data_IF_899890738527
#
_entry.id   IF_899890738527
#
_cell.length_a   1.000
_cell.length_b   1.000
_cell.length_c   1.000
_cell.angle_alpha   90.00
_cell.angle_beta   90.00
_cell.angle_gamma   90.00
#
_symmetry.space_group_name_H-M   'P 1'
#
loop_
_entity.id
_entity.type
_entity.pdbx_description
1 polymer ?
#
# COMPACT_ATOMS: atom_id res chain seq x y z
N UNK A 1 62.34 -6.77 24.62
CA UNK A 1 61.45 -6.24 25.39
C UNK A 1 60.18 -7.53 24.54
N UNK A 2 59.37 -7.79 26.08
CA UNK A 2 58.70 -8.95 25.04
C UNK A 2 56.74 -7.90 25.41
N UNK A 3 56.05 -7.91 24.70
CA UNK A 3 54.49 -7.86 24.87
C UNK A 3 53.80 -8.93 25.08
N UNK A 4 52.86 -8.52 25.51
CA UNK A 4 51.85 -10.01 26.28
C UNK A 4 50.93 -10.70 25.51
N UNK A 5 50.65 -11.59 25.70
CA UNK A 5 49.59 -12.25 25.88
C UNK A 5 48.69 -12.52 26.09
N UNK A 6 47.72 -12.31 24.95
CA UNK A 6 46.33 -12.54 24.96
C UNK A 6 45.73 -13.49 25.03
N UNK A 7 44.71 -13.90 26.48
CA UNK A 7 43.97 -14.89 26.95
C UNK A 7 42.34 -15.37 26.37
N UNK A 8 42.19 -16.52 25.70
CA UNK A 8 40.92 -16.54 25.04
C UNK A 8 40.31 -16.81 26.42
N UNK A 9 38.71 -16.37 25.92
CA UNK A 9 37.63 -16.88 27.14
C UNK A 9 37.21 -18.00 26.52
N UNK A 10 36.99 -18.92 27.87
CA UNK A 10 35.84 -19.96 27.03
C UNK A 10 34.39 -19.98 26.94
N UNK A 11 34.35 -21.01 26.38
CA UNK A 11 32.68 -21.18 25.89
C UNK A 11 31.83 -21.15 26.77
N UNK A 12 30.49 -20.52 26.69
CA UNK A 12 29.77 -20.94 27.81
C UNK A 12 28.44 -21.57 27.25
N UNK A 13 27.98 -22.88 28.27
CA UNK A 13 27.51 -23.46 28.39
C UNK A 13 25.69 -23.78 27.70
N UNK A 14 25.75 -24.34 26.81
CA UNK A 14 23.80 -24.39 26.72
C UNK A 14 22.84 -24.82 27.54
N UNK A 15 21.81 -24.61 27.97
CA UNK A 15 20.96 -24.59 28.41
C UNK A 15 19.80 -26.05 28.12
N UNK A 16 19.47 -27.15 28.26
CA UNK A 16 18.78 -28.15 27.58
C UNK A 16 17.47 -27.96 28.13
N UNK A 17 16.33 -27.76 26.96
CA UNK A 17 15.11 -27.93 27.58
C UNK A 17 14.33 -29.04 27.33
N UNK A 18 13.36 -29.02 27.94
CA UNK A 18 13.30 -30.84 28.01
C UNK A 18 11.70 -31.29 27.41
N UNK A 19 11.82 -32.52 26.94
CA UNK A 19 10.80 -33.45 25.85
C UNK A 19 9.35 -33.17 27.01
N UNK A 20 8.50 -33.04 26.18
CA UNK A 20 6.99 -33.12 26.61
C UNK A 20 6.02 -34.61 25.69
N UNK A 21 5.80 -35.27 26.65
CA UNK A 21 5.15 -36.51 25.92
C UNK A 21 3.22 -36.31 25.27
N UNK A 22 3.15 -36.63 24.55
CA UNK A 22 2.32 -37.37 24.19
C UNK A 22 0.81 -37.67 24.52
N UNK A 23 -0.38 -37.63 23.60
CA UNK A 23 -1.56 -38.43 23.96
C UNK A 23 -2.48 -37.77 24.11
N UNK A 24 -3.86 -37.73 23.56
CA UNK A 24 -4.27 -38.69 23.14
C UNK A 24 -6.10 -37.82 22.14
N UNK A 25 -6.43 -38.78 21.48
CA UNK A 25 -7.10 -39.87 20.81
C UNK A 25 -8.64 -39.56 21.97
N UNK A 26 -9.74 -39.88 20.91
CA UNK A 26 -11.13 -39.90 21.51
C UNK A 26 -11.74 -38.69 20.86
N UNK A 27 -13.49 -38.76 20.26
CA UNK A 27 -13.75 -40.05 20.23
C UNK A 27 -15.23 -39.98 19.19
N UNK A 28 -15.57 -40.82 19.14
CA UNK A 28 -16.70 -41.07 18.33
C UNK A 28 -18.20 -40.51 18.93
N UNK A 29 -19.10 -40.09 17.86
CA UNK A 29 -20.68 -39.98 18.00
C UNK A 29 -21.65 -39.40 16.61
N UNK A 30 -21.72 -40.40 15.62
CA UNK A 30 -22.98 -41.24 15.67
C UNK A 30 -24.56 -40.55 16.67
N UNK A 31 -24.75 -40.32 15.60
CA UNK A 31 -26.68 -40.14 15.42
C UNK A 31 -27.37 -39.52 14.06
N UNK A 32 -27.42 -40.58 13.17
CA UNK A 32 -29.00 -41.05 13.24
C UNK A 32 -29.86 -39.78 12.84
N UNK A 33 -30.71 -40.15 11.34
CA UNK A 33 -31.89 -39.80 10.98
C UNK A 33 -32.77 -38.88 11.14
N UNK A 34 -33.35 -38.06 10.64
CA UNK A 34 -34.89 -37.91 10.40
C UNK A 34 -35.23 -37.05 9.24
N UNK A 35 -35.69 -37.17 7.73
CA UNK A 35 -36.44 -36.33 7.40
C UNK A 35 -38.09 -36.00 7.75
N UNK A 36 -37.98 -35.48 7.98
CA UNK A 36 -39.80 -35.02 8.85
C UNK A 36 -40.38 -33.98 6.95
N UNK A 37 -40.86 -34.86 6.50
CA UNK A 37 -41.79 -33.98 5.48
C UNK A 37 -42.73 -33.25 5.87
N UNK A 38 -42.53 -31.68 5.92
CA UNK A 38 -43.61 -30.60 5.76
C UNK A 38 -44.45 -30.20 4.55
N UNK A 39 -46.26 -30.52 4.89
CA UNK A 39 -46.96 -30.32 4.07
C UNK A 39 -46.74 -28.96 2.77
N UNK A 40 -46.98 -29.09 1.29
CA UNK A 40 -47.23 -28.52 0.65
C UNK A 40 -48.44 -27.35 1.10
N UNK A 41 -48.23 -25.88 0.74
CA UNK A 41 -49.62 -24.86 0.97
C UNK A 41 -49.53 -24.25 -0.01
N UNK A 42 -50.87 -25.47 -1.03
CA UNK A 42 -51.09 -24.24 -2.46
C UNK A 42 -51.56 -22.73 -2.14
N UNK A 43 -50.80 -21.79 -2.04
CA UNK A 43 -52.06 -20.61 -2.17
C UNK A 43 -52.22 -20.01 -3.65
N UNK A 44 -53.63 -20.04 -3.72
CA UNK A 44 -53.83 -19.46 -4.89
C UNK A 44 -54.28 -18.20 -4.75
N UNK A 45 -53.86 -17.36 -5.73
CA UNK A 45 -54.28 -16.25 -6.46
C UNK A 45 -53.84 -14.79 -5.68
N UNK A 46 -54.05 -13.55 -6.33
CA UNK A 46 -54.30 -13.19 -7.83
C UNK A 46 -53.56 -11.88 -8.03
N UNK A 47 -53.36 -12.00 -9.77
CA UNK A 47 -52.88 -10.59 -10.09
C UNK A 47 -51.89 -10.20 -11.21
N UNK A 48 -52.06 -11.25 -12.17
CA UNK A 48 -51.03 -11.19 -13.36
C UNK A 48 -51.08 -10.04 -14.44
N UNK A 49 -51.13 -8.57 -13.63
CA UNK A 49 -51.05 -7.22 -14.26
C UNK A 49 -50.50 -5.99 -13.60
N UNK A 50 -49.46 -6.19 -12.62
CA UNK A 50 -48.34 -4.78 -11.89
C UNK A 50 -46.95 -5.84 -12.10
N UNK A 51 -46.76 -6.55 -12.29
CA UNK A 51 -44.95 -7.39 -11.89
C UNK A 51 -44.01 -6.32 -13.17
N UNK A 52 -44.87 -6.17 -14.14
CA UNK A 52 -43.90 -5.55 -15.47
C UNK A 52 -43.37 -4.24 -15.69
N UNK A 53 -44.37 -3.32 -14.51
CA UNK A 53 -43.57 -1.83 -14.69
C UNK A 53 -42.30 -1.36 -13.45
N UNK A 54 -42.88 -2.25 -12.53
CA UNK A 54 -41.47 -2.19 -11.18
C UNK A 54 -40.07 -2.88 -11.66
N UNK A 55 -40.18 -3.68 -12.79
CA UNK A 55 -39.00 -4.63 -12.98
C UNK A 55 -38.31 -3.07 -14.06
N UNK A 56 -38.79 -2.36 -15.01
CA UNK A 56 -37.81 -1.42 -15.93
C UNK A 56 -37.29 -0.62 -15.26
N UNK A 57 -37.84 0.19 -14.03
CA UNK A 57 -37.42 1.38 -13.32
C UNK A 57 -36.37 0.95 -12.26
N UNK A 58 -35.89 -0.81 -12.15
CA UNK A 58 -34.92 -1.22 -11.26
C UNK A 58 -33.71 -1.33 -11.86
N UNK A 59 -33.92 -1.86 -13.58
CA UNK A 59 -33.03 -1.68 -14.39
C UNK A 59 -32.08 -0.56 -14.41
N UNK A 60 -32.97 0.05 -14.78
CA UNK A 60 -32.34 1.66 -15.29
C UNK A 60 -31.42 2.35 -13.99
N UNK A 61 -31.90 2.35 -12.35
CA UNK A 61 -31.11 2.97 -11.63
C UNK A 61 -29.73 2.01 -11.19
N UNK A 62 -30.61 0.76 -11.59
CA UNK A 62 -28.77 -0.16 -10.99
C UNK A 62 -27.76 -0.06 -12.37
N UNK A 63 -27.99 0.26 -13.66
CA UNK A 63 -27.07 0.64 -14.92
C UNK A 63 -26.13 1.94 -14.24
N UNK A 64 -27.14 3.14 -13.93
CA UNK A 64 -26.46 4.27 -13.68
C UNK A 64 -25.52 4.31 -12.17
N UNK A 65 -25.84 3.63 -11.47
CA UNK A 65 -24.85 3.39 -10.12
C UNK A 65 -23.33 3.28 -10.50
N UNK A 66 -23.52 2.17 -11.08
CA UNK A 66 -22.92 1.65 -11.84
C UNK A 66 -21.41 1.92 -12.53
N UNK A 67 -22.37 2.80 -13.88
CA UNK A 67 -21.36 3.62 -14.41
C UNK A 67 -20.67 5.01 -13.81
N UNK A 68 -21.52 5.31 -12.53
CA UNK A 68 -20.64 6.37 -11.83
C UNK A 68 -19.53 5.22 -10.74
N UNK A 69 -19.69 4.12 -10.75
CA UNK A 69 -18.75 4.04 -9.23
C UNK A 69 -17.49 3.68 -10.24
N UNK A 70 -17.25 2.95 -11.88
CA UNK A 70 -16.30 2.51 -12.70
C UNK A 70 -15.99 4.47 -12.87
N UNK A 71 -16.42 4.83 -13.36
CA UNK A 71 -15.91 6.34 -13.52
C UNK A 71 -14.95 6.54 -11.85
N UNK A 72 -15.68 6.90 -10.93
CA UNK A 72 -14.69 6.82 -9.57
C UNK A 72 -13.61 6.16 -9.60
N UNK A 73 -13.78 5.19 -9.63
CA UNK A 73 -12.73 4.42 -9.56
C UNK A 73 -11.33 4.55 -10.55
N UNK A 74 -11.27 4.76 -11.73
CA UNK A 74 -10.85 5.05 -12.53
C UNK A 74 -10.02 6.46 -12.27
N UNK A 75 -10.91 7.78 -11.99
CA UNK A 75 -10.67 8.92 -12.07
C UNK A 75 -9.41 9.05 -10.75
N UNK A 76 -9.72 8.53 -9.42
CA UNK A 76 -9.00 8.20 -8.35
C UNK A 76 -7.68 7.70 -8.98
N UNK A 77 -7.86 6.18 -9.16
CA UNK A 77 -6.46 5.53 -10.41
C UNK A 77 -5.52 6.78 -11.10
N UNK A 78 -6.54 7.71 -11.85
CA UNK A 78 -5.49 8.23 -12.26
C UNK A 78 -5.09 9.15 -12.28
N UNK A 79 -5.87 9.66 -10.91
CA UNK A 79 -5.60 11.25 -10.10
C UNK A 79 -4.02 10.54 -9.26
N UNK A 80 -4.05 9.54 -8.50
CA UNK A 80 -2.63 8.90 -7.53
C UNK A 80 -1.62 8.88 -8.39
N UNK A 81 -1.54 8.11 -9.82
CA UNK A 81 -0.41 7.95 -10.51
C UNK A 81 -0.26 9.66 -10.95
N UNK A 82 -0.99 10.39 -11.66
CA UNK A 82 -0.68 11.10 -12.14
C UNK A 82 0.31 12.50 -11.53
N UNK A 83 -0.56 12.42 -10.00
CA UNK A 83 -0.04 13.82 -8.90
C UNK A 83 1.40 13.33 -7.92
N UNK A 84 1.29 11.72 -8.31
CA UNK A 84 2.14 11.19 -7.14
C UNK A 84 3.61 11.12 -8.10
N UNK A 85 3.59 11.22 -9.44
CA UNK A 85 4.54 11.09 -10.51
C UNK A 85 4.97 12.58 -10.80
N UNK A 86 4.60 13.64 -10.42
CA UNK A 86 4.94 14.96 -10.57
C UNK A 86 6.44 15.12 -10.99
N UNK A 87 7.18 14.13 -10.21
CA UNK A 87 8.72 14.41 -10.32
C UNK A 87 8.72 14.28 -11.98
N UNK A 88 8.37 13.35 -12.78
CA UNK A 88 8.44 13.35 -14.32
C UNK A 88 8.51 14.88 -14.73
N UNK A 89 8.36 15.73 -14.36
CA UNK A 89 8.32 17.10 -14.55
C UNK A 89 9.58 17.64 -14.15
N UNK A 90 10.72 16.61 -13.25
CA UNK A 90 12.00 17.71 -13.01
C UNK A 90 12.83 18.46 -13.91
N UNK A 91 12.30 18.35 -15.19
CA UNK A 91 13.38 19.19 -16.27
C UNK A 91 12.87 20.44 -15.80
N UNK A 92 11.46 20.73 -15.41
CA UNK A 92 11.31 22.17 -14.84
C UNK A 92 11.93 22.84 -14.17
N UNK A 93 13.10 22.10 -13.09
CA UNK A 93 13.89 22.53 -12.33
C UNK A 93 15.38 23.52 -13.10
N UNK A 94 15.48 23.11 -14.31
CA UNK A 94 16.41 23.84 -14.99
C UNK A 94 18.06 23.33 -15.08
N UNK A 95 18.03 21.99 -14.02
CA UNK A 95 19.05 21.06 -13.43
C UNK A 95 19.24 19.66 -13.90
N UNK A 96 20.01 19.18 -15.31
CA UNK A 96 19.92 17.37 -14.57
C UNK A 96 20.32 17.10 -12.81
N UNK A 97 21.29 17.98 -12.38
CA UNK A 97 21.42 17.34 -11.45
C UNK A 97 20.66 16.44 -10.21
N UNK A 98 19.26 17.27 -10.45
CA UNK A 98 18.14 17.66 -9.55
C UNK A 98 18.25 16.00 -9.20
N UNK A 99 17.66 14.87 -10.27
CA UNK A 99 17.64 13.47 -10.01
C UNK A 99 18.75 12.47 -9.40
N UNK A 100 20.14 13.36 -9.12
CA UNK A 100 21.38 12.51 -8.14
C UNK A 100 20.71 12.86 -6.62
N UNK A 101 19.56 13.53 -6.60
CA UNK A 101 19.65 13.68 -4.97
C UNK A 101 17.96 13.15 -4.43
N UNK A 102 17.44 13.30 -3.49
CA UNK A 102 16.33 12.82 -3.31
C UNK A 102 15.16 13.30 -3.98
N UNK A 103 13.84 12.71 -4.67
CA UNK A 103 13.11 13.50 -5.43
C UNK A 103 12.01 14.15 -3.98
N UNK A 104 12.38 14.00 -2.96
CA UNK A 104 11.58 14.84 -1.71
C UNK A 104 12.54 16.40 -2.21
N UNK A 105 13.64 16.50 -2.58
CA UNK A 105 14.21 17.89 -2.76
C UNK A 105 13.82 18.81 -4.01
N UNK A 106 12.80 17.59 -4.74
CA UNK A 106 12.04 19.04 -6.01
C UNK A 106 11.09 19.86 -5.27
N UNK A 107 10.80 19.60 -4.20
CA UNK A 107 9.97 20.05 -3.36
C UNK A 107 10.19 21.23 -2.14
N UNK A 108 11.79 21.40 -1.84
CA UNK A 108 12.66 22.14 -1.09
C UNK A 108 12.42 23.69 -1.51
N UNK A 109 12.45 24.27 -0.24
CA UNK A 109 11.69 25.45 -0.24
C UNK A 109 12.91 26.74 -0.94
N UNK A 110 14.04 25.79 -1.45
CA UNK A 110 14.80 27.01 -2.44
C UNK A 110 14.82 26.33 -4.32
N UNK A 111 13.74 25.55 -4.50
CA UNK A 111 13.28 24.83 -5.33
C UNK A 111 13.04 25.90 -6.72
N UNK A 112 13.15 25.33 -7.28
CA UNK A 112 12.40 26.46 -8.71
C UNK A 112 10.88 25.08 -8.78
N UNK A 113 9.95 25.85 -8.70
CA UNK A 113 8.21 25.36 -8.79
C UNK A 113 8.10 24.16 -7.68
N UNK A 114 8.71 24.67 -6.80
CA UNK A 114 8.03 23.65 -5.45
C UNK A 114 7.24 23.65 -4.79
N UNK A 115 6.36 24.35 -5.24
CA UNK A 115 4.38 24.63 -5.29
C UNK A 115 4.31 23.28 -6.15
N UNK A 116 4.65 23.32 -7.29
CA UNK A 116 4.02 22.04 -7.98
C UNK A 116 4.22 20.97 -7.51
N UNK A 117 5.32 20.48 -7.18
CA UNK A 117 5.93 19.04 -6.63
C UNK A 117 4.93 18.64 -4.95
N UNK A 118 5.40 20.34 -4.32
CA UNK A 118 4.37 19.54 -3.37
C UNK A 118 2.66 19.67 -3.38
N UNK A 119 2.19 20.32 -4.47
CA UNK A 119 0.80 19.95 -5.17
C UNK A 119 0.44 18.64 -5.39
N UNK A 120 1.13 18.22 -6.22
CA UNK A 120 1.34 17.07 -6.75
C UNK A 120 1.14 15.67 -5.49
N UNK A 121 2.22 15.69 -4.55
CA UNK A 121 2.11 14.90 -3.24
C UNK A 121 0.80 15.12 -2.47
N UNK A 122 -0.08 16.54 -2.49
CA UNK A 122 -1.19 16.72 -1.78
C UNK A 122 -2.16 15.90 -2.38
N UNK A 123 -2.21 16.12 -3.68
CA UNK A 123 -3.29 15.12 -4.25
C UNK A 123 -2.95 13.99 -4.16
N UNK A 124 -2.27 13.38 -4.01
CA UNK A 124 -1.35 12.28 -4.20
C UNK A 124 -2.21 11.55 -2.90
N UNK A 125 -2.14 12.28 -2.07
CA UNK A 125 -2.48 11.77 -0.37
C UNK A 125 -3.79 11.42 -0.31
N UNK A 126 -4.54 12.80 -1.25
CA UNK A 126 -5.77 12.85 -1.08
C UNK A 126 -6.48 11.32 -2.04
N UNK A 127 -6.10 11.13 -3.13
CA UNK A 127 -5.81 10.12 -4.04
C UNK A 127 -6.20 8.91 -2.93
N UNK A 128 -5.05 8.46 -2.25
CA UNK A 128 -4.67 7.47 -1.08
C UNK A 128 -5.44 7.65 -0.12
N UNK A 129 -5.68 8.40 0.57
CA UNK A 129 -6.86 8.36 1.91
C UNK A 129 -8.57 8.05 1.09
N UNK A 130 -8.71 8.40 -0.24
CA UNK A 130 -9.96 8.16 -0.77
C UNK A 130 -10.32 6.80 -1.07
N UNK A 131 -9.08 6.51 -1.89
CA UNK A 131 -8.49 5.37 -2.27
C UNK A 131 -9.26 4.12 -1.28
N UNK A 132 -8.33 4.52 0.12
CA UNK A 132 -8.90 3.79 1.32
C UNK A 132 -10.26 3.60 1.87
N UNK A 133 -10.47 4.89 1.88
CA UNK A 133 -11.97 5.21 2.67
C UNK A 133 -12.67 4.11 1.57
N UNK A 134 -13.09 4.20 0.58
CA UNK A 134 -13.81 3.41 -0.18
C UNK A 134 -13.35 1.63 -0.17
N UNK A 135 -12.26 1.51 -0.62
CA UNK A 135 -11.50 0.57 -0.39
C UNK A 135 -11.36 -0.26 0.82
N UNK A 136 -11.77 0.32 1.85
CA UNK A 136 -12.16 -0.82 2.88
C UNK A 136 -13.84 -1.70 3.06
N UNK A 137 -14.64 -1.44 2.67
CA UNK A 137 -15.26 -1.92 2.06
C UNK A 137 -15.40 -2.77 0.80
N UNK A 138 -15.07 -1.84 0.05
CA UNK A 138 -15.23 -2.86 -1.33
C UNK A 138 -14.11 -3.58 -1.51
N UNK A 139 -13.00 -4.08 -0.84
CA UNK A 139 -11.97 -4.79 -0.39
C UNK A 139 -12.26 -6.22 -0.08
N UNK A 140 -13.69 -5.61 0.62
CA UNK A 140 -13.34 -7.48 1.85
C UNK A 140 -14.46 -8.50 1.15
N UNK A 141 -14.85 -8.38 -0.04
CA UNK A 141 -15.10 -9.26 -1.18
C UNK A 141 -13.89 -10.18 -1.02
N UNK A 142 -12.69 -9.78 -2.08
CA UNK A 142 -11.53 -10.40 -2.36
C UNK A 142 -10.60 -10.90 -1.20
N UNK A 143 -10.45 -9.60 -0.40
CA UNK A 143 -9.17 -9.74 0.37
C UNK A 143 -9.91 -9.81 2.44
N UNK A 144 -11.22 -10.44 2.34
CA UNK A 144 -12.04 -11.00 3.34
C UNK A 144 -11.44 -9.80 4.59
N UNK A 145 -11.35 -10.70 5.80
CA UNK A 145 -10.92 -9.61 7.35
C UNK A 145 -9.34 -8.93 7.14
N UNK A 146 -8.95 -8.97 5.75
CA UNK A 146 -7.68 -8.25 5.53
C UNK A 146 -8.08 -6.86 4.85
N UNK A 147 -8.73 -6.56 4.66
CA UNK A 147 -9.08 -5.44 3.60
C UNK A 147 -9.16 -4.27 4.70
N UNK A 148 -9.27 -4.02 5.83
CA UNK A 148 -9.03 -3.34 7.11
C UNK A 148 -8.09 -2.69 7.15
N UNK A 149 -6.98 -3.61 7.22
CA UNK A 149 -5.39 -3.67 7.29
C UNK A 149 -4.86 -3.19 5.88
N UNK A 150 -5.33 -3.24 4.72
CA UNK A 150 -4.50 -2.61 3.91
C UNK A 150 -5.15 -1.59 3.56
N UNK A 151 -6.45 -1.19 3.77
CA UNK A 151 -7.12 -0.18 3.74
C UNK A 151 -6.32 1.11 5.12
N UNK A 152 -6.29 0.65 6.33
CA UNK A 152 -5.05 1.34 7.65
C UNK A 152 -3.87 1.08 6.48
N UNK A 153 -3.47 0.97 5.68
CA UNK A 153 -1.88 1.21 5.65
C UNK A 153 -1.77 1.92 4.54
N UNK A 154 -2.48 1.86 3.30
CA UNK A 154 -3.14 2.79 2.41
C UNK A 154 -3.42 4.28 3.39
N UNK A 155 -3.95 4.06 4.08
CA UNK A 155 -4.82 5.62 4.72
C UNK A 155 -2.93 6.76 5.37
N UNK A 156 -2.48 5.55 6.31
CA UNK A 156 -1.12 5.60 6.75
C UNK A 156 -0.50 6.52 5.84
N UNK A 157 0.02 5.27 4.64
CA UNK A 157 0.74 6.23 3.34
C UNK A 157 0.19 7.67 3.13
N UNK A 158 -1.15 7.80 3.30
CA UNK A 158 -1.47 9.06 2.70
C UNK A 158 -1.41 9.88 3.68
N UNK A 159 -1.83 9.44 4.79
CA UNK A 159 -1.53 10.60 5.67
C UNK A 159 0.04 10.77 5.78
N UNK A 160 0.56 9.60 5.83
CA UNK A 160 2.13 10.29 5.92
C UNK A 160 2.74 11.17 4.48
N UNK A 161 2.46 11.13 3.47
CA UNK A 161 2.92 12.17 2.03
C UNK A 161 2.02 13.18 2.69
N UNK A 162 0.59 13.79 3.05
CA UNK A 162 0.70 14.93 3.72
C UNK A 162 1.21 15.57 4.36
N UNK A 163 1.94 14.83 5.20
CA UNK A 163 2.91 15.17 6.34
C UNK A 163 4.18 15.35 5.46
N UNK A 164 4.83 14.46 5.02
CA UNK A 164 5.90 15.16 3.94
C UNK A 164 5.79 16.43 3.40
N UNK A 165 4.35 17.15 2.33
CA UNK A 165 3.95 18.12 2.15
C UNK A 165 4.10 18.96 3.02
N UNK A 166 3.86 19.04 4.62
CA UNK A 166 3.64 19.98 5.57
C UNK A 166 5.49 20.09 6.15
N UNK A 167 6.04 19.18 6.29
CA UNK A 167 7.27 18.66 7.14
C UNK A 167 8.38 18.89 5.79
N UNK A 168 7.90 19.77 4.88
CA UNK A 168 9.24 20.04 3.50
C UNK A 168 10.19 20.48 3.58
N UNK A 169 11.12 19.73 2.71
CA UNK A 169 12.70 19.84 3.38
C UNK A 169 13.04 21.57 2.94
N UNK A 170 14.01 22.01 3.88
CA UNK A 170 14.08 23.49 3.77
C UNK A 170 15.12 24.14 2.37
N UNK A 171 15.60 22.95 2.54
CA UNK A 171 16.78 23.08 0.93
C UNK A 171 17.42 22.18 0.24
N UNK A 172 17.52 21.72 -0.63
CA UNK A 172 17.91 20.50 -1.36
C UNK A 172 19.85 20.36 -1.07
N UNK A 173 19.82 19.17 -0.10
CA UNK A 173 20.66 18.84 0.25
C UNK A 173 21.92 18.31 -1.19
N UNK A 174 21.73 17.78 -1.92
CA UNK A 174 22.26 17.24 -3.18
C UNK A 174 22.63 18.82 -3.96
N UNK A 175 22.32 19.70 -3.21
CA UNK A 175 23.48 20.86 -4.12
C UNK A 175 23.76 22.15 -3.37
N UNK A 176 23.29 22.08 -1.73
CA UNK A 176 24.19 22.94 -0.79
C UNK A 176 24.63 22.12 0.20
N UNK A 177 25.94 22.28 0.36
CA UNK A 177 26.56 21.65 1.25
C UNK A 177 26.45 22.40 2.55
N UNK A 178 26.57 23.63 2.75
CA UNK A 178 25.93 24.01 4.32
C UNK A 178 24.29 23.53 4.35
N UNK A 179 23.15 23.36 3.73
CA UNK A 179 22.10 22.90 3.82
C UNK A 179 22.29 21.36 4.77
N UNK A 180 23.29 20.68 3.56
CA UNK A 180 23.08 19.29 4.28
C UNK A 180 24.25 19.57 5.50
N UNK A 181 24.98 20.09 5.99
CA UNK A 181 25.66 20.55 7.15
C UNK A 181 25.01 21.00 8.20
N UNK A 182 23.49 21.06 8.09
CA UNK A 182 22.80 22.19 8.81
C UNK A 182 22.17 21.52 9.58
N UNK A 183 21.92 21.34 11.19
CA UNK A 183 20.95 20.00 11.82
C UNK A 183 19.24 20.96 11.79
N UNK A 184 18.57 20.46 11.05
CA UNK A 184 17.20 21.14 10.53
C UNK A 184 15.85 19.75 11.64
N UNK A 185 15.09 20.50 12.29
CA UNK A 185 14.49 19.41 13.50
C UNK A 185 13.10 18.76 11.97
N UNK A 186 12.78 19.92 11.24
CA UNK A 186 12.26 19.72 10.50
C UNK A 186 12.62 18.70 9.02
N UNK A 187 13.61 18.08 8.58
CA UNK A 187 14.23 17.07 8.34
C UNK A 187 14.34 15.56 8.73
N UNK A 188 14.63 15.70 10.51
CA UNK A 188 14.10 14.17 10.77
C UNK A 188 12.33 14.74 10.66
N UNK A 189 11.49 14.82 10.66
CA UNK A 189 9.92 14.77 11.03
C UNK A 189 9.76 14.52 9.45
N UNK A 190 10.48 15.45 8.12
CA UNK A 190 10.75 14.77 6.96
C UNK A 190 11.01 13.04 6.40
N UNK A 191 12.34 12.78 6.80
CA UNK A 191 12.64 11.60 6.93
C UNK A 191 11.46 10.47 7.60
N UNK A 192 11.16 10.67 8.62
CA UNK A 192 10.18 10.10 9.44
C UNK A 192 8.96 9.73 8.94
N UNK A 193 8.22 10.91 8.41
CA UNK A 193 7.25 10.94 7.58
C UNK A 193 7.29 9.92 6.18
N UNK A 194 8.75 10.13 4.99
CA UNK A 194 8.71 9.35 4.21
C UNK A 194 8.84 8.09 4.27
N UNK A 195 10.15 7.82 5.60
CA UNK A 195 9.86 6.16 5.83
C UNK A 195 9.07 5.20 6.43
N UNK A 196 7.78 6.00 6.91
CA UNK A 196 6.53 5.65 7.22
C UNK A 196 5.70 5.62 5.93
N UNK A 197 5.99 6.28 5.27
CA UNK A 197 5.08 6.56 3.58
C UNK A 197 5.51 4.84 2.79
N UNK A 198 6.94 4.83 3.13
CA UNK A 198 7.64 3.58 2.31
C UNK A 198 7.22 2.34 3.09
N UNK A 199 6.99 2.19 4.18
CA UNK A 199 6.59 1.09 5.17
C UNK A 199 4.96 0.34 4.91
N UNK A 200 4.89 1.74 5.11
CA UNK A 200 3.11 1.59 5.09
C UNK A 200 2.44 0.98 3.15
N UNK A 201 3.23 1.31 2.43
CA UNK A 201 2.72 1.03 1.05
C UNK A 201 3.45 -0.27 0.77
N UNK A 202 4.78 -0.75 1.42
CA UNK A 202 4.83 -2.24 1.35
C UNK A 202 3.91 -3.15 2.18
N UNK A 203 3.58 -2.78 3.54
CA UNK A 203 3.02 -3.21 3.74
C UNK A 203 1.34 -3.50 3.66
N UNK A 204 1.01 -2.78 2.54
CA UNK A 204 -0.23 -2.63 2.09
C UNK A 204 0.07 -3.40 0.98
N UNK A 205 1.24 -3.79 0.25
CA UNK A 205 1.36 -4.61 -0.99
C UNK A 205 1.80 -6.03 0.01
N UNK A 206 2.47 -6.27 0.56
CA UNK A 206 2.41 -7.75 1.51
C UNK A 206 1.52 -8.25 2.24
N UNK A 207 0.09 -7.16 2.91
CA UNK A 207 -0.84 -7.66 3.22
C UNK A 207 -1.71 -8.21 2.24
N UNK A 208 -1.98 -7.56 1.22
CA UNK A 208 -2.44 -8.36 -0.25
C UNK A 208 -1.99 -9.78 -0.53
N UNK A 209 -0.47 -9.38 -0.82
CA UNK A 209 0.35 -11.30 -0.78
C UNK A 209 -0.30 -12.48 0.18
N UNK A 210 -0.80 -11.85 1.11
CA UNK A 210 -0.88 -12.73 2.51
C UNK A 210 -2.64 -12.92 2.14
N UNK A 211 -2.99 -11.91 1.92
CA UNK A 211 -4.63 -12.60 1.50
C UNK A 211 -4.96 -13.43 0.69
N UNK A 212 -4.07 -13.36 -0.39
CA UNK A 212 -4.16 -13.97 -1.68
C UNK A 212 -3.56 -15.55 -0.72
N UNK A 213 -2.36 -15.40 -0.71
CA UNK A 213 -1.84 -16.59 0.03
C UNK A 213 -2.50 -17.19 1.45
N UNK A 214 -3.60 -17.01 1.56
CA UNK A 214 -4.23 -17.64 2.72
C UNK A 214 -5.72 -18.26 2.01
N UNK A 215 -6.22 -17.22 0.76
CA UNK A 215 -7.37 -17.66 0.03
C UNK A 215 -7.05 -18.56 -0.56
N UNK A 216 -6.23 -18.68 -1.65
CA UNK A 216 -5.68 -19.47 -2.44
C UNK A 216 -4.56 -20.08 -2.53
N UNK A 217 -3.89 -20.28 -1.62
CA UNK A 217 -2.84 -20.67 -1.49
C UNK A 217 -1.66 -20.18 -2.22
N UNK A 218 0.17 -20.51 -2.00
CA UNK A 218 1.28 -19.96 -2.64
C UNK A 218 1.05 -20.34 -4.03
N UNK A 219 0.55 -19.46 -4.53
CA UNK A 219 0.60 -19.79 -5.91
C UNK A 219 0.99 -18.78 -6.88
N UNK A 220 1.18 -18.48 -8.25
CA UNK A 220 2.23 -17.51 -8.95
C UNK A 220 1.37 -15.79 -8.75
N UNK A 221 0.17 -15.65 -8.32
CA UNK A 221 -0.37 -14.38 -8.37
C UNK A 221 0.18 -13.95 -6.40
N UNK A 222 -0.16 -14.52 -5.83
CA UNK A 222 0.48 -13.84 -4.53
C UNK A 222 1.80 -14.37 -4.63
N UNK A 223 2.76 -15.17 -4.65
CA UNK A 223 3.88 -15.14 -5.19
C UNK A 223 4.15 -13.55 -5.61
N UNK A 224 3.68 -13.68 -7.13
CA UNK A 224 4.02 -11.97 -7.61
C UNK A 224 3.61 -11.08 -6.71
N UNK A 225 2.80 -10.83 -6.16
CA UNK A 225 2.58 -9.19 -5.54
C UNK A 225 3.55 -9.39 -4.14
N UNK A 226 3.70 -10.96 -3.75
CA UNK A 226 5.23 -10.67 -2.60
C UNK A 226 6.23 -10.43 -3.05
N UNK A 227 6.46 -10.97 -4.57
CA UNK A 227 7.57 -10.27 -5.09
C UNK A 227 7.79 -8.87 -5.16
N UNK A 228 6.74 -8.27 -5.83
CA UNK A 228 6.67 -6.60 -5.60
C UNK A 228 6.74 -6.09 -4.70
N UNK A 229 6.45 -6.53 -3.18
CA UNK A 229 6.83 -6.11 -1.75
C UNK A 229 8.10 -6.43 -1.35
N UNK A 230 8.45 -7.09 -2.08
CA UNK A 230 10.23 -7.63 -1.86
C UNK A 230 11.13 -6.34 -3.08
N UNK A 231 10.84 -6.13 -4.21
CA UNK A 231 11.07 -5.37 -4.79
C UNK A 231 11.17 -4.18 -4.55
N UNK A 232 10.12 -3.32 -4.03
CA UNK A 232 9.74 -1.80 -3.11
C UNK A 232 10.45 -1.93 -2.15
N UNK A 233 10.70 -2.98 -1.31
CA UNK A 233 11.27 -2.98 0.31
C UNK A 233 12.85 -2.48 0.38
N UNK A 234 13.35 -3.39 -1.48
CA UNK A 234 15.06 -3.27 -1.95
C UNK A 234 15.29 -2.09 -2.23
N UNK A 235 14.30 -1.68 -3.16
CA UNK A 235 13.85 -0.13 -3.88
C UNK A 235 14.57 0.85 -2.59
N UNK A 236 13.72 1.09 -1.64
CA UNK A 236 13.66 1.86 -0.39
C UNK A 236 14.90 1.72 0.19
N UNK A 237 15.38 0.48 0.52
CA UNK A 237 16.89 -0.03 1.14
C UNK A 237 18.03 0.97 0.31
N UNK A 238 17.57 0.48 -1.13
CA UNK A 238 18.56 0.75 -2.16
C UNK A 238 19.17 2.15 -2.19
N UNK A 239 17.97 3.26 -1.75
CA UNK A 239 17.42 4.51 -2.19
C UNK A 239 18.33 5.30 -1.31
N UNK A 240 19.23 4.07 0.11
CA UNK A 240 20.14 4.62 1.17
C UNK A 240 21.24 4.33 0.72
N UNK A 241 21.59 3.04 0.24
CA UNK A 241 22.56 2.12 0.05
C UNK A 241 23.61 2.20 -1.06
N UNK A 242 23.12 2.38 -2.26
CA UNK A 242 23.22 2.43 -3.67
C UNK A 242 24.25 3.42 -3.81
N UNK A 243 23.98 4.65 -3.05
CA UNK A 243 24.58 5.67 -3.61
C UNK A 243 25.81 6.02 -2.93
N UNK A 244 26.49 4.87 -2.17
CA UNK A 244 27.62 4.52 -1.51
C UNK A 244 28.77 4.03 -2.58
N UNK A 245 28.15 3.11 -3.55
CA UNK A 245 28.21 2.81 -4.59
C UNK A 245 28.79 3.37 -5.85
N UNK A 246 27.24 3.69 -6.27
CA UNK A 246 26.59 4.45 -7.38
C UNK A 246 25.94 5.79 -7.35
N UNK A 247 27.24 6.57 -7.03
CA UNK A 247 26.72 8.14 -6.88
C UNK A 247 25.79 8.70 -8.08
N UNK A 248 24.56 9.25 -7.61
CA UNK A 248 23.62 9.74 -8.33
C UNK A 248 22.32 8.85 -8.83
N UNK A 249 22.33 7.59 -7.70
CA UNK A 249 21.72 6.15 -7.92
C UNK A 249 19.97 7.14 -7.02
N UNK A 250 19.75 7.78 -6.35
CA UNK A 250 19.20 7.92 -5.46
C UNK A 250 17.22 8.50 -5.76
N UNK A 251 17.74 9.53 -7.02
CA UNK A 251 16.65 10.00 -7.79
C UNK A 251 15.91 8.43 -8.33
N UNK A 252 16.85 8.01 -9.36
CA UNK A 252 16.30 7.20 -10.03
C UNK A 252 15.41 6.21 -9.55
N UNK A 253 16.00 5.62 -8.21
CA UNK A 253 15.35 4.33 -7.56
C UNK A 253 14.61 5.06 -6.95
N UNK A 254 14.53 5.78 -6.43
CA UNK A 254 13.02 6.70 -5.35
C UNK A 254 12.02 7.02 -6.57
N UNK A 255 12.56 6.75 -7.90
CA UNK A 255 11.41 7.59 -9.16
C UNK A 255 10.71 6.14 -9.10
N UNK A 256 11.25 5.16 -9.29
CA UNK A 256 10.89 3.66 -9.48
C UNK A 256 10.10 3.38 -8.77
N UNK A 257 10.60 3.50 -7.76
CA UNK A 257 10.09 3.29 -5.84
C UNK A 257 8.09 3.74 -5.96
N UNK A 258 8.35 4.96 -6.75
CA UNK A 258 7.56 5.90 -6.25
C UNK A 258 6.13 5.73 -7.32
N UNK A 259 7.08 4.88 -8.44
CA UNK A 259 6.11 5.00 -9.98
C UNK A 259 5.18 3.55 -9.70
N UNK A 260 6.31 2.49 -8.60
CA UNK A 260 5.32 1.27 -8.63
C UNK A 260 4.24 1.21 -7.64
N UNK A 261 4.61 2.29 -6.11
CA UNK A 261 3.75 2.28 -5.50
C UNK A 261 2.52 3.08 -5.65
N UNK A 262 2.59 3.61 -6.81
CA UNK A 262 1.59 4.74 -7.31
C UNK A 262 0.65 3.82 -8.47
N UNK A 263 1.32 3.22 -8.84
CA UNK A 263 0.53 1.68 -9.76
C UNK A 263 0.03 0.58 -9.47
N UNK A 264 0.47 0.58 -8.04
CA UNK A 264 0.10 -0.39 -6.80
C UNK A 264 -1.40 0.04 -6.40
N UNK A 265 -1.46 1.56 -6.04
CA UNK A 265 -2.35 2.19 -5.39
C UNK A 265 -3.28 2.55 -6.51
N UNK A 266 -3.23 2.78 -7.68
CA UNK A 266 -4.07 2.65 -8.43
C UNK A 266 -4.83 1.47 -8.86
N UNK A 267 -3.84 0.31 -9.26
CA UNK A 267 -4.29 -0.97 -9.11
C UNK A 267 -5.72 -1.03 -8.20
N UNK A 268 -5.36 -1.02 -6.41
CA UNK A 268 -6.25 -0.90 -6.06
C UNK A 268 -7.80 -0.12 -6.02
N UNK A 269 -7.54 1.22 -6.39
CA UNK A 269 -8.20 2.36 -6.83
C UNK A 269 -9.30 1.47 -7.93
N UNK A 270 -8.76 0.81 -8.83
CA UNK A 270 -8.98 0.37 -9.90
C UNK A 270 -10.47 -1.33 -9.55
N UNK A 271 -9.81 -1.69 -8.48
CA UNK A 271 -10.56 -2.85 -7.55
C UNK A 271 -11.90 -2.34 -7.05
N UNK A 272 -12.23 -1.11 -6.86
CA UNK A 272 -13.41 -0.38 -6.00
C UNK A 272 -14.42 -0.49 -6.98
N UNK A 273 -14.65 -0.84 -8.15
CA UNK A 273 -15.45 -1.34 -8.94
C UNK A 273 -16.51 -2.90 -8.55
N UNK A 274 -16.03 -3.70 -7.81
CA UNK A 274 -16.24 -4.72 -7.98
C UNK A 274 -17.12 -4.92 -6.81
N UNK A 275 -17.63 -3.53 -6.01
CA UNK A 275 -18.42 -3.58 -4.83
C UNK A 275 -19.54 -3.75 -4.42
N UNK A 276 -20.02 -3.39 -6.12
CA UNK A 276 -22.09 -3.10 -6.09
C UNK A 276 -22.24 -4.39 -7.16
N UNK A 277 -21.54 -5.88 -7.06
CA UNK A 277 -22.06 -6.89 -7.66
C UNK A 277 -22.21 -8.24 -6.31
N UNK A 278 -22.35 -7.54 -5.32
CA UNK A 278 -22.26 -8.55 -4.34
C UNK A 278 -23.38 -8.17 -3.06
#
# INVERSE_FOLDING_TARGET
MSGPRATRPAPAGQPRQPEVPGRSEGAERSAKSGPTAQPRQTVRGPGRGQVQERDLGRGQVQGQDQGRGRLLSRLLAGLVVVTYNSWVLWWLNDDPLVMHGYLSELAAQDQPYQWLFRLGDLLAAVGFLLTAWWGRRAWSHWLGPWARWVAAAVAVAGLGTALDVSCNLPCAESRDPVCAATPYLVRHLHELASVLVGAALVAAIALVAWALARRDGWGWRSMGVAGLALLVSGLMVGSVLLPLVLPASRGPVQALQVLLCSAWVALLALRLEGAGRA
#
